data_IF_813244779421
#
_entry.id   IF_813244779421
#
_cell.length_a   1.000
_cell.length_b   1.000
_cell.length_c   1.000
_cell.angle_alpha   90.00
_cell.angle_beta   90.00
_cell.angle_gamma   90.00
#
_symmetry.space_group_name_H-M   'P 1'
#
loop_
_entity.id
_entity.type
_entity.pdbx_description
1 polymer ?
#
# COMPACT_ATOMS: atom_id res chain seq x y z
N UNK A 1 -10.44 -0.31 16.98
CA UNK A 1 -11.33 -0.07 17.96
C UNK A 1 -11.56 1.58 18.04
N UNK A 2 -12.06 2.50 17.69
CA UNK A 2 -12.35 3.59 18.33
C UNK A 2 -11.94 4.62 19.52
N UNK A 3 -11.47 4.93 20.31
CA UNK A 3 -11.17 4.77 21.56
C UNK A 3 -12.43 6.15 21.95
N UNK A 4 -13.11 6.17 23.34
CA UNK A 4 -13.61 6.73 23.46
C UNK A 4 -13.48 7.82 24.11
N UNK A 5 -14.12 9.18 23.67
CA UNK A 5 -13.81 10.60 24.70
C UNK A 5 -13.27 10.54 25.72
N UNK A 6 -14.19 10.01 26.57
CA UNK A 6 -13.76 9.80 28.22
C UNK A 6 -12.48 8.75 28.31
N UNK A 7 -12.31 8.13 27.80
CA UNK A 7 -10.60 7.19 27.82
C UNK A 7 -10.13 8.10 27.19
N UNK A 8 -10.15 8.97 26.35
CA UNK A 8 -9.11 9.84 26.15
C UNK A 8 -8.57 10.93 26.90
N UNK A 9 -9.72 11.53 27.57
CA UNK A 9 -9.67 12.59 28.86
C UNK A 9 -8.97 12.22 30.14
N UNK A 10 -8.70 11.03 30.63
CA UNK A 10 -7.80 10.40 31.40
C UNK A 10 -6.03 10.76 30.86
N UNK A 11 -6.16 10.01 29.55
CA UNK A 11 -4.53 10.36 29.10
C UNK A 11 -4.29 11.88 29.02
N UNK A 12 -5.08 13.10 28.84
CA UNK A 12 -4.62 14.50 29.03
C UNK A 12 -3.44 14.62 29.66
N UNK A 13 -2.16 15.02 29.56
CA UNK A 13 -0.97 15.17 30.08
C UNK A 13 -0.14 14.16 30.20
N UNK A 14 -0.37 12.40 30.00
CA UNK A 14 0.18 11.36 29.93
C UNK A 14 0.97 11.58 28.57
N UNK A 15 2.18 10.22 28.69
CA UNK A 15 2.53 10.17 27.43
C UNK A 15 2.29 9.13 26.61
N UNK A 16 2.57 9.21 25.60
CA UNK A 16 2.07 8.37 24.16
C UNK A 16 3.07 7.66 23.47
N UNK A 17 3.02 6.27 23.07
CA UNK A 17 3.82 5.29 22.97
C UNK A 17 4.04 5.28 21.38
N UNK A 18 4.09 4.77 20.68
CA UNK A 18 3.89 4.00 19.44
C UNK A 18 4.08 2.98 19.32
N UNK A 19 3.62 1.75 18.10
CA UNK A 19 3.49 0.46 18.18
C UNK A 19 4.23 -0.06 18.28
N UNK A 20 5.48 0.67 18.95
CA UNK A 20 6.92 -0.39 18.99
C UNK A 20 7.83 -0.07 20.36
N UNK A 21 6.51 0.38 21.01
CA UNK A 21 6.76 0.70 22.49
C UNK A 21 7.84 2.27 22.84
N UNK A 22 8.34 3.14 21.75
CA UNK A 22 8.77 4.06 22.13
C UNK A 22 8.02 5.29 22.02
N UNK A 23 8.36 5.68 23.07
CA UNK A 23 7.74 7.19 23.66
C UNK A 23 7.84 8.45 22.98
N UNK A 24 6.36 8.63 22.04
CA UNK A 24 6.85 9.35 20.88
C UNK A 24 6.32 11.03 21.09
N UNK A 25 5.43 11.04 22.78
CA UNK A 25 5.22 12.49 22.89
C UNK A 25 4.31 12.28 23.66
N UNK A 26 3.56 13.40 24.05
CA UNK A 26 2.21 13.48 25.24
C UNK A 26 0.98 13.97 24.39
N UNK A 27 -0.22 13.75 25.07
CA UNK A 27 -1.66 13.98 24.63
C UNK A 27 -1.60 15.20 25.47
N UNK A 28 -2.15 16.03 24.47
CA UNK A 28 -2.47 17.70 25.10
C UNK A 28 -3.55 17.93 25.11
N UNK A 29 -4.57 17.59 24.12
CA UNK A 29 -5.89 18.20 23.61
C UNK A 29 -6.94 16.52 23.11
N UNK A 30 -7.99 16.67 23.14
CA UNK A 30 -8.70 16.16 22.07
C UNK A 30 -10.18 17.03 21.87
N UNK A 31 -9.87 17.22 20.68
CA UNK A 31 -10.96 17.95 20.04
C UNK A 31 -12.56 17.05 19.97
N UNK A 32 -13.25 17.97 20.38
CA UNK A 32 -15.06 17.00 20.03
C UNK A 32 -15.96 17.77 19.51
N UNK A 33 -16.58 17.12 18.73
CA UNK A 33 -17.96 18.09 18.34
C UNK A 33 -19.11 17.56 19.41
N UNK A 34 -20.26 18.40 19.45
CA UNK A 34 -21.48 18.49 20.15
C UNK A 34 -22.08 17.41 20.88
N UNK A 35 -22.17 16.39 19.70
CA UNK A 35 -22.14 15.14 20.07
C UNK A 35 -21.53 14.05 20.52
N UNK A 36 -20.42 14.78 21.12
CA UNK A 36 -19.28 13.79 21.64
C UNK A 36 -18.36 12.98 20.84
N UNK A 37 -18.32 12.60 19.44
CA UNK A 37 -17.29 12.55 18.68
C UNK A 37 -15.90 13.17 18.79
N UNK A 38 -15.30 11.93 18.71
CA UNK A 38 -13.71 13.21 18.83
C UNK A 38 -13.09 13.53 17.24
N UNK A 39 -12.71 14.19 17.12
CA UNK A 39 -12.94 15.20 15.53
C UNK A 39 -11.27 15.18 15.56
N UNK A 40 -10.36 15.58 16.55
CA UNK A 40 -9.10 15.31 16.16
C UNK A 40 -8.38 15.32 17.93
N UNK A 41 -7.03 14.89 17.82
CA UNK A 41 -6.40 14.56 18.73
C UNK A 41 -5.11 15.30 18.99
N UNK A 42 -4.49 16.36 19.74
CA UNK A 42 -3.50 17.13 19.33
C UNK A 42 -1.91 16.52 20.48
N UNK A 43 -1.13 16.55 19.83
CA UNK A 43 -0.15 15.55 20.65
C UNK A 43 0.90 15.91 20.53
N UNK A 44 1.90 16.68 21.12
CA UNK A 44 3.53 17.25 21.55
C UNK A 44 4.86 16.14 21.10
N UNK A 45 5.31 16.02 20.39
CA UNK A 45 6.21 15.24 19.68
C UNK A 45 7.50 16.18 20.10
N UNK A 46 7.87 16.56 21.34
CA UNK A 46 9.25 17.01 21.61
C UNK A 46 9.17 18.40 21.55
N UNK A 47 9.08 18.56 20.47
CA UNK A 47 9.50 20.49 19.95
C UNK A 47 8.27 20.83 19.36
N UNK A 48 7.66 20.11 18.50
CA UNK A 48 6.52 19.77 17.57
C UNK A 48 4.97 19.67 18.47
N UNK A 49 3.91 20.47 17.54
CA UNK A 49 2.76 19.85 17.72
C UNK A 49 2.31 19.34 16.43
N UNK A 50 1.12 18.43 16.46
CA UNK A 50 0.72 18.03 15.49
C UNK A 50 -0.76 17.47 15.91
N UNK A 51 -1.34 17.60 15.12
CA UNK A 51 -2.88 16.81 15.07
C UNK A 51 -3.49 15.67 14.70
N UNK A 52 -4.03 15.10 15.09
CA UNK A 52 -4.00 13.76 14.87
C UNK A 52 -5.08 13.01 14.69
N UNK A 53 -5.68 12.40 13.33
CA UNK A 53 -6.49 11.46 13.43
C UNK A 53 -6.52 10.63 14.30
N UNK A 54 -7.63 10.62 15.26
CA UNK A 54 -8.79 9.44 16.21
C UNK A 54 -8.46 7.78 15.93
N UNK A 55 -8.39 7.85 14.84
CA UNK A 55 -8.54 6.51 13.86
C UNK A 55 -7.50 5.43 14.31
N UNK A 56 -5.89 6.67 14.45
CA UNK A 56 -4.34 6.03 14.77
C UNK A 56 -3.86 6.11 16.09
N UNK A 57 -5.39 6.42 17.06
CA UNK A 57 -4.93 6.48 18.49
C UNK A 57 -5.94 4.89 19.04
N UNK A 58 -5.04 4.17 20.00
CA UNK A 58 -5.75 2.97 20.51
C UNK A 58 -4.78 2.66 21.63
N UNK A 59 -5.99 2.49 22.90
CA UNK A 59 -5.68 2.23 24.14
C UNK A 59 -5.11 0.73 24.57
N UNK A 60 -4.34 0.24 24.81
CA UNK A 60 -3.68 -0.61 24.79
C UNK A 60 -2.73 -0.86 26.40
N UNK A 61 -3.31 -1.65 27.15
CA UNK A 61 -2.99 -2.15 28.31
C UNK A 61 -2.47 -0.49 29.41
N UNK A 62 -3.54 0.20 29.20
CA UNK A 62 -3.96 1.09 30.13
C UNK A 62 -2.63 1.92 29.94
N UNK A 63 -2.18 2.22 28.20
CA UNK A 63 -0.95 3.02 27.46
C UNK A 63 -1.85 3.52 26.07
N UNK A 64 -1.82 5.31 25.82
CA UNK A 64 -1.81 5.95 24.60
C UNK A 64 -0.86 5.30 23.65
N UNK A 65 -1.58 4.18 22.67
CA UNK A 65 -0.27 3.92 21.35
C UNK A 65 -0.92 4.62 20.23
N UNK A 66 -0.28 4.73 19.50
CA UNK A 66 -0.30 5.90 18.27
C UNK A 66 0.71 4.90 17.02
N UNK A 67 -0.48 5.23 16.10
CA UNK A 67 -0.15 4.05 14.78
C UNK A 67 0.87 5.11 14.12
N UNK A 68 1.68 4.47 13.72
CA UNK A 68 2.51 5.72 12.53
C UNK A 68 1.78 6.03 11.22
N UNK A 69 1.78 7.17 10.61
CA UNK A 69 1.11 7.60 9.57
C UNK A 69 1.04 6.84 8.28
N UNK A 70 2.41 6.10 7.82
CA UNK A 70 2.85 5.21 6.97
C UNK A 70 1.66 4.03 7.21
N UNK A 71 1.48 3.74 8.42
CA UNK A 71 0.76 2.12 9.01
C UNK A 71 -0.49 2.00 8.53
N UNK A 72 -0.91 3.52 9.09
CA UNK A 72 -2.67 4.12 9.24
C UNK A 72 -3.06 4.14 7.88
N UNK A 73 -2.20 4.94 7.00
CA UNK A 73 -2.21 5.47 5.75
C UNK A 73 -2.21 4.04 4.40
N UNK A 74 -1.15 2.99 4.86
CA UNK A 74 -1.42 1.81 4.04
C UNK A 74 -2.71 0.61 4.12
N UNK A 75 -2.41 0.64 5.52
CA UNK A 75 -3.73 -0.04 5.94
C UNK A 75 -5.56 0.39 5.14
N UNK A 76 -5.37 2.06 5.18
CA UNK A 76 -6.71 2.66 4.60
C UNK A 76 -6.97 1.95 3.23
N UNK A 77 -5.70 2.21 2.46
CA UNK A 77 -5.90 1.94 1.16
C UNK A 77 -5.80 0.88 0.35
N UNK A 78 -5.21 -0.45 1.29
CA UNK A 78 -5.42 -1.98 1.56
C UNK A 78 -6.78 -1.74 1.33
N UNK A 79 -7.40 -1.76 2.61
CA UNK A 79 -9.05 -1.72 2.31
C UNK A 79 -9.95 -1.39 1.36
N UNK A 80 -9.48 -0.28 0.68
CA UNK A 80 -10.11 0.61 -0.21
C UNK A 80 -10.36 -0.41 -1.46
N UNK A 81 -8.70 -0.70 -1.67
CA UNK A 81 -8.39 -1.28 -2.86
C UNK A 81 -9.54 -2.77 -2.70
N UNK A 82 -9.45 -3.18 -1.73
CA UNK A 82 -10.31 -4.84 -1.51
C UNK A 82 -11.93 -4.43 -1.86
N UNK A 83 -12.07 -3.53 -1.14
CA UNK A 83 -13.46 -3.15 -1.28
C UNK A 83 -13.73 -2.97 -3.10
N UNK A 84 -13.00 -1.59 -3.73
CA UNK A 84 -13.09 -1.71 -5.37
C UNK A 84 -13.13 -2.93 -5.90
N UNK A 85 -12.93 -3.58 -5.32
CA UNK A 85 -12.04 -5.19 -6.06
C UNK A 85 -13.54 -6.11 -5.92
N UNK A 86 -14.18 -5.70 -5.12
CA UNK A 86 -15.40 -6.42 -4.52
C UNK A 86 -16.37 -5.69 -5.32
N UNK A 87 -16.58 -4.63 -5.74
CA UNK A 87 -17.43 -3.98 -6.06
C UNK A 87 -17.36 -4.36 -7.22
N UNK A 88 -16.39 -4.43 -8.24
CA UNK A 88 -16.04 -4.70 -9.73
C UNK A 88 -16.81 -6.42 -9.91
N UNK A 89 -16.12 -7.31 -9.14
CA UNK A 89 -16.52 -8.94 -9.34
C UNK A 89 -18.38 -8.32 -8.95
N UNK A 90 -18.70 -7.97 -8.15
CA UNK A 90 -20.51 -8.00 -7.86
C UNK A 90 -21.13 -6.88 -9.11
N UNK A 91 -20.65 -5.86 -10.17
CA UNK A 91 -20.94 -5.48 -11.30
C UNK A 91 -20.52 -6.57 -11.95
N UNK A 92 -20.08 -7.22 -12.59
CA UNK A 92 -19.23 -8.55 -13.68
C UNK A 92 -20.52 -9.25 -13.49
N UNK A 93 -20.84 -9.87 -12.13
CA UNK A 93 -22.02 -10.80 -11.64
C UNK A 93 -23.08 -10.42 -12.17
N UNK A 94 -23.05 -9.11 -11.47
CA UNK A 94 -24.87 -8.70 -12.16
C UNK A 94 -25.11 -8.42 -13.61
N UNK A 95 -24.47 -7.81 -14.21
CA UNK A 95 -23.93 -8.12 -15.99
C UNK A 95 -24.09 -9.26 -16.26
N UNK A 96 -23.47 -10.38 -16.40
CA UNK A 96 -23.44 -11.83 -16.39
C UNK A 96 -25.06 -12.38 -16.27
N UNK A 97 -25.36 -12.02 -15.37
CA UNK A 97 -27.14 -12.56 -14.79
C UNK A 97 -27.87 -11.92 -15.97
N UNK A 98 -27.58 -10.84 -16.91
CA UNK A 98 -28.66 -9.15 -17.19
C UNK A 98 -29.21 -9.16 -16.41
N UNK A 99 -29.31 -8.57 -14.94
CA UNK A 99 -29.35 -7.54 -14.33
C UNK A 99 -29.74 -6.23 -14.45
N UNK A 100 -28.62 -5.41 -15.15
CA UNK A 100 -28.09 -4.81 -15.21
C UNK A 100 -28.16 -4.14 -16.89
N UNK A 101 -29.03 -3.20 -17.15
CA UNK A 101 -28.51 -2.38 -18.88
C UNK A 101 -26.98 -2.49 -19.36
N UNK A 102 -26.47 -2.55 -19.99
CA UNK A 102 -25.08 -2.38 -20.70
C UNK A 102 -24.56 -0.68 -20.56
N UNK A 103 -25.50 -0.16 -20.80
CA UNK A 103 -25.45 1.33 -20.52
C UNK A 103 -24.71 1.75 -19.16
N UNK A 104 -25.70 0.95 -18.05
CA UNK A 104 -25.81 1.36 -16.94
C UNK A 104 -24.15 0.67 -16.18
N UNK A 105 -23.95 -0.38 -17.04
CA UNK A 105 -22.73 -0.85 -16.64
C UNK A 105 -21.77 -0.52 -17.03
N UNK A 106 -21.60 0.14 -18.32
CA UNK A 106 -20.49 0.58 -18.80
C UNK A 106 -19.94 2.02 -17.93
N UNK A 107 -20.84 2.71 -17.40
CA UNK A 107 -21.22 3.66 -17.09
C UNK A 107 -20.53 3.26 -14.92
N UNK A 108 -20.32 2.79 -14.69
CA UNK A 108 -20.60 2.06 -12.95
C UNK A 108 -18.91 1.60 -13.18
N UNK A 109 -18.81 0.92 -14.34
CA UNK A 109 -17.10 0.46 -14.81
C UNK A 109 -16.51 1.18 -14.60
N UNK A 110 -16.86 2.38 -15.52
CA UNK A 110 -15.74 3.66 -15.99
C UNK A 110 -15.40 4.09 -14.49
N UNK A 111 -16.60 4.60 -13.88
CA UNK A 111 -16.15 5.24 -12.12
C UNK A 111 -15.74 3.84 -11.25
N UNK A 112 -16.08 3.05 -11.16
CA UNK A 112 -14.65 2.11 -10.38
C UNK A 112 -13.41 2.31 -11.05
N UNK A 113 -13.18 1.97 -12.26
CA UNK A 113 -11.98 2.19 -12.94
C UNK A 113 -11.12 3.45 -12.38
N UNK A 114 -11.62 4.57 -12.81
CA UNK A 114 -11.02 5.44 -12.40
C UNK A 114 -11.25 6.31 -10.71
N UNK A 115 -11.66 5.46 -9.80
CA UNK A 115 -11.06 5.07 -8.58
C UNK A 115 -10.43 4.56 -8.31
N UNK A 116 -9.75 3.18 -8.76
CA UNK A 116 -8.87 2.28 -8.99
C UNK A 116 -7.41 3.01 -9.55
N UNK A 117 -7.59 3.47 -10.09
CA UNK A 117 -6.38 4.43 -10.58
C UNK A 117 -6.17 5.16 -9.32
N UNK A 118 -6.81 6.28 -8.93
CA UNK A 118 -6.58 6.87 -7.85
C UNK A 118 -6.04 6.05 -6.62
N UNK A 119 -6.71 5.09 -6.26
CA UNK A 119 -5.71 3.68 -5.50
C UNK A 119 -4.73 3.65 -5.69
N UNK A 120 -3.99 3.36 -6.69
CA UNK A 120 -2.75 2.93 -7.43
C UNK A 120 -1.60 4.01 -7.16
N UNK A 121 -2.66 5.22 -7.51
CA UNK A 121 -1.41 6.51 -7.65
C UNK A 121 -0.99 6.43 -6.01
N UNK A 122 -1.65 6.69 -4.91
CA UNK A 122 -1.62 6.88 -3.53
C UNK A 122 -0.94 5.23 -3.02
N UNK A 123 -1.04 4.07 -3.46
CA UNK A 123 -0.17 3.04 -2.92
C UNK A 123 1.62 3.59 -3.86
N UNK A 124 1.51 4.02 -5.06
CA UNK A 124 3.11 4.05 -5.37
C UNK A 124 3.66 5.17 -4.35
N UNK A 125 2.80 6.41 -4.03
CA UNK A 125 3.32 7.43 -2.79
C UNK A 125 3.49 6.53 -1.83
N UNK A 126 2.49 5.71 -1.10
CA UNK A 126 2.91 5.08 0.39
C UNK A 126 4.15 4.33 -0.07
N UNK A 127 4.10 3.55 -0.96
CA UNK A 127 5.62 2.92 -1.69
C UNK A 127 6.49 3.46 -1.37
N UNK A 128 6.77 4.72 -1.98
CA UNK A 128 7.74 6.21 -1.73
C UNK A 128 8.23 5.93 -0.26
N UNK A 129 7.19 6.40 0.37
CA UNK A 129 7.55 7.20 1.72
C UNK A 129 7.78 5.54 2.73
N UNK A 130 7.51 4.71 2.83
CA UNK A 130 7.56 3.52 3.21
C UNK A 130 8.80 2.74 2.76
N UNK A 131 10.05 2.88 1.65
CA UNK A 131 11.33 2.86 1.10
C UNK A 131 12.15 3.95 1.61
N UNK A 132 11.48 5.27 2.06
CA UNK A 132 12.29 6.46 2.15
C UNK A 132 12.59 6.08 4.03
N UNK A 133 11.35 5.69 4.91
CA UNK A 133 11.15 5.09 6.17
C UNK A 133 11.97 3.94 6.67
N UNK A 134 12.04 3.07 5.79
CA UNK A 134 13.39 1.72 5.73
C UNK A 134 14.63 2.06 5.57
N UNK A 135 14.88 2.90 4.94
CA UNK A 135 16.15 3.38 4.83
C UNK A 135 16.65 4.78 5.98
N UNK A 136 15.76 4.77 6.33
CA UNK A 136 15.75 6.09 7.77
C UNK A 136 15.92 4.55 8.81
N UNK A 137 15.25 3.42 9.01
CA UNK A 137 15.11 3.02 10.40
C UNK A 137 16.69 1.72 9.91
N UNK A 138 16.76 1.73 8.82
CA UNK A 138 18.00 0.61 8.47
C UNK A 138 19.39 1.71 8.97
N UNK A 139 19.56 2.77 8.75
CA UNK A 139 20.51 4.02 9.21
C UNK A 139 20.71 4.04 10.69
N UNK A 140 19.32 3.83 11.12
CA UNK A 140 18.85 4.22 12.52
C UNK A 140 19.69 2.67 13.75
N UNK A 141 19.13 2.09 12.54
CA UNK A 141 19.57 0.56 13.44
C UNK A 141 21.51 0.22 13.41
N UNK A 142 21.77 0.65 12.12
CA UNK A 142 23.53 0.88 11.82
C UNK A 142 24.09 1.61 12.54
N UNK A 143 23.19 2.90 13.40
CA UNK A 143 23.88 4.03 14.11
C UNK A 143 24.37 3.50 15.59
N UNK A 144 23.04 2.71 16.25
CA UNK A 144 22.70 1.91 17.49
C UNK A 144 23.95 1.29 17.61
N UNK A 145 23.88 -0.25 16.35
CA UNK A 145 25.37 -0.88 16.19
C UNK A 145 26.59 -0.06 16.70
N UNK A 146 26.73 0.83 15.81
CA UNK A 146 28.09 1.69 16.20
C UNK A 146 28.26 2.39 17.68
N UNK A 147 26.74 2.69 18.40
CA UNK A 147 27.07 3.19 19.46
C UNK A 147 27.68 2.15 20.30
N UNK A 148 26.92 1.00 20.33
CA UNK A 148 26.92 -0.24 21.52
C UNK A 148 28.44 -0.83 21.32
N UNK A 149 29.17 -0.89 20.00
CA UNK A 149 30.45 -1.01 19.86
C UNK A 149 31.30 0.05 21.09
N UNK A 150 31.24 1.28 20.81
CA UNK A 150 32.18 2.71 21.27
C UNK A 150 31.78 2.47 23.18
N UNK A 151 30.30 2.08 22.88
CA UNK A 151 30.59 1.79 24.85
C UNK A 151 31.25 0.87 25.08
N UNK A 152 30.95 -0.63 24.58
CA UNK A 152 31.75 -1.89 24.67
C UNK A 152 33.21 -1.68 24.97
N UNK A 153 33.79 -0.47 23.97
CA UNK A 153 35.40 -0.67 23.33
C UNK A 153 35.31 0.72 25.10
N UNK A 154 34.73 1.56 25.31
CA UNK A 154 34.83 2.77 25.94
C UNK A 154 35.13 2.15 27.77
N UNK A 155 34.22 0.58 27.71
CA UNK A 155 33.97 -0.15 29.41
C UNK A 155 35.50 -0.96 29.06
N UNK A 156 35.71 -1.85 28.26
CA UNK A 156 37.10 -2.30 28.15
C UNK A 156 38.53 -1.55 28.53
N UNK A 157 38.02 -0.35 27.97
CA UNK A 157 39.61 0.71 28.00
C UNK A 157 39.66 1.07 29.54
N UNK A 158 38.33 0.50 30.60
CA UNK A 158 38.31 1.11 31.96
C UNK A 158 38.03 2.57 31.95
N UNK A 159 37.36 3.05 30.70
CA UNK A 159 36.68 4.57 31.26
C UNK A 159 35.07 4.31 31.58
N UNK A 160 34.82 3.49 31.34
CA UNK A 160 33.31 3.56 32.18
C UNK A 160 33.05 2.84 33.08
N UNK A 161 32.00 3.02 34.08
CA UNK A 161 31.82 2.08 35.29
C UNK A 161 31.16 0.74 34.58
N UNK A 162 31.11 -0.53 35.75
CA UNK A 162 30.39 -1.32 34.98
C UNK A 162 28.41 -0.89 34.97
N UNK A 163 28.28 -0.40 36.03
CA UNK A 163 26.69 0.33 36.18
C UNK A 163 26.59 1.09 34.83
N UNK A 164 27.55 1.85 34.28
CA UNK A 164 27.18 2.98 33.26
C UNK A 164 26.99 2.36 31.83
N UNK A 165 28.49 1.07 31.81
CA UNK A 165 28.03 0.38 30.73
C UNK A 165 26.61 -0.19 30.51
N UNK A 166 26.60 -0.75 31.70
CA UNK A 166 25.13 -2.02 31.75
C UNK A 166 23.59 -0.89 31.59
N UNK A 167 23.56 -0.05 32.39
CA UNK A 167 22.35 1.14 31.57
C UNK A 167 22.34 1.46 30.17
N UNK A 168 23.27 1.86 29.75
CA UNK A 168 23.93 2.67 28.37
C UNK A 168 23.39 0.99 27.31
N UNK A 169 24.25 0.01 27.69
CA UNK A 169 23.65 -0.99 26.63
C UNK A 169 21.78 -1.39 26.51
N UNK A 170 21.70 -1.17 28.08
CA UNK A 170 20.42 -1.85 28.00
C UNK A 170 18.88 -1.15 27.19
N UNK A 171 19.48 0.62 27.30
CA UNK A 171 19.10 1.52 26.41
C UNK A 171 19.11 1.67 25.10
N UNK A 172 20.10 0.94 24.54
CA UNK A 172 20.57 0.90 23.10
C UNK A 172 19.80 -0.31 22.66
N UNK A 173 20.05 -1.51 23.85
CA UNK A 173 18.94 -2.86 23.46
C UNK A 173 17.52 -2.72 23.42
N UNK A 174 17.03 -2.02 23.97
CA UNK A 174 15.54 -1.59 23.49
C UNK A 174 15.48 -0.81 22.61
N UNK A 175 16.26 0.14 22.12
CA UNK A 175 16.38 1.23 21.27
C UNK A 175 16.13 0.42 19.61
N UNK A 176 17.08 -0.66 19.74
CA UNK A 176 17.33 -1.48 18.82
C UNK A 176 16.36 -2.60 18.14
N UNK A 177 16.06 -3.22 19.40
CA UNK A 177 14.68 -3.96 19.26
C UNK A 177 13.37 -3.09 18.47
N UNK A 178 12.65 -1.82 19.15
CA UNK A 178 11.93 -1.43 18.48
C UNK A 178 12.13 -1.29 16.81
N UNK A 179 12.68 -0.98 16.54
CA UNK A 179 13.21 -0.09 15.48
C UNK A 179 13.39 -1.58 13.88
N UNK A 180 14.01 -2.99 14.87
CA UNK A 180 13.85 -4.14 13.85
C UNK A 180 12.83 -4.23 13.95
N UNK A 181 11.29 -4.22 15.01
CA UNK A 181 10.11 -4.57 15.31
C UNK A 181 9.50 -3.39 13.94
N UNK A 182 9.83 -2.28 13.43
CA UNK A 182 9.12 -1.41 12.73
C UNK A 182 9.61 -1.68 11.39
N UNK A 183 11.19 -1.82 11.00
CA UNK A 183 11.71 -2.56 9.50
C UNK A 183 10.94 -3.79 9.49
N UNK A 184 10.28 -4.92 10.28
CA UNK A 184 10.16 -5.58 9.79
C UNK A 184 8.42 -5.85 9.33
N UNK A 185 7.50 -4.74 10.18
CA UNK A 185 6.36 -4.38 9.89
C UNK A 185 6.07 -3.62 8.16
N UNK A 186 7.66 -2.48 8.13
CA UNK A 186 7.10 -2.14 6.77
C UNK A 186 7.09 -2.93 5.99
N UNK A 187 8.77 -4.12 5.64
CA UNK A 187 8.53 -5.25 4.84
C UNK A 187 7.76 -5.63 4.59
N UNK A 188 6.39 -6.01 5.55
CA UNK A 188 5.24 -7.15 5.72
C UNK A 188 4.23 -6.10 5.26
N UNK A 189 4.63 -4.94 5.36
CA UNK A 189 3.22 -3.77 4.58
C UNK A 189 3.65 -3.70 3.04
N UNK A 190 4.89 -3.33 2.92
CA UNK A 190 5.23 -3.57 1.37
C UNK A 190 5.16 -4.57 0.58
N UNK A 191 5.49 -5.78 1.35
CA UNK A 191 4.31 -7.17 1.11
C UNK A 191 3.88 -7.09 0.26
N UNK A 192 2.55 -6.89 1.46
CA UNK A 192 1.13 -6.88 1.63
C UNK A 192 0.79 -5.80 0.17
N UNK A 193 1.33 -4.85 0.17
CA UNK A 193 0.62 -3.98 -1.15
C UNK A 193 1.29 -4.57 -2.58
N UNK A 194 2.15 -4.63 -2.64
CA UNK A 194 2.96 -5.40 -3.92
C UNK A 194 1.76 -6.70 -4.02
N UNK A 195 1.56 -7.36 -3.16
CA UNK A 195 0.53 -8.66 -3.45
C UNK A 195 -1.07 -8.36 -3.98
N UNK A 196 -1.31 -6.94 -2.87
CA UNK A 196 -2.69 -6.57 -3.67
C UNK A 196 -2.20 -5.63 -4.70
N UNK A 197 -1.62 -4.89 -5.30
CA UNK A 197 -1.32 -4.77 -6.44
C UNK A 197 -0.95 -5.86 -7.28
N UNK A 198 -0.52 -7.18 -7.43
CA UNK A 198 -0.21 -8.15 -8.39
C UNK A 198 -1.72 -8.95 -8.68
N UNK A 199 -2.45 -9.21 -7.89
CA UNK A 199 -3.57 -9.41 -7.66
C UNK A 199 -4.82 -8.94 -8.83
N UNK A 200 -4.42 -7.53 -9.46
CA UNK A 200 -4.86 -7.00 -10.88
C UNK A 200 -4.18 -7.94 -12.22
N UNK A 201 -3.37 -9.18 -11.85
CA UNK A 201 -3.16 -9.71 -13.01
C UNK A 201 -3.51 -10.69 -13.24
N UNK A 202 -5.09 -11.49 -12.79
CA UNK A 202 -6.04 -12.32 -12.99
C UNK A 202 -5.75 -12.03 -14.54
N UNK A 203 -5.56 -12.23 -15.51
CA UNK A 203 -5.93 -12.59 -17.27
C UNK A 203 -7.29 -12.61 -17.12
N UNK A 204 -8.33 -11.98 -17.87
CA UNK A 204 -9.26 -12.31 -18.37
C UNK A 204 -8.66 -12.42 -19.99
N UNK A 205 -7.93 -14.19 -20.12
CA UNK A 205 -7.94 -14.51 -21.06
C UNK A 205 -9.01 -15.11 -21.32
N UNK A 206 -9.79 -14.15 -22.25
CA UNK A 206 -11.56 -15.31 -23.05
C UNK A 206 -11.02 -16.47 -23.67
N UNK A 207 -12.31 -17.40 -22.82
CA UNK A 207 -12.54 -18.00 -23.13
C UNK A 207 -14.08 -17.79 -23.99
N UNK A 208 -14.05 -18.55 -25.29
CA UNK A 208 -14.57 -18.85 -26.23
C UNK A 208 -15.17 -17.96 -27.49
N UNK A 209 -14.18 -18.33 -28.39
CA UNK A 209 -14.85 -18.60 -29.83
C UNK A 209 -15.30 -19.97 -30.39
N UNK A 210 -16.49 -20.04 -30.07
CA UNK A 210 -16.92 -20.75 -30.97
C UNK A 210 -18.69 -21.02 -31.07
N UNK A 211 -19.51 -20.92 -32.02
CA UNK A 211 -20.60 -21.49 -32.78
C UNK A 211 -20.65 -21.10 -34.20
N UNK A 212 -20.16 -21.95 -35.03
CA UNK A 212 -20.76 -23.24 -35.65
C UNK A 212 -22.00 -23.03 -36.14
N UNK A 213 -22.27 -22.83 -37.77
CA UNK A 213 -22.24 -24.17 -38.61
C UNK A 213 -22.67 -23.93 -40.20
N UNK A 214 -21.72 -24.22 -41.24
CA UNK A 214 -21.85 -25.40 -42.31
C UNK A 214 -22.91 -24.82 -43.53
N UNK A 215 -22.36 -25.00 -44.22
CA UNK A 215 -23.73 -25.95 -45.55
C UNK A 215 -22.12 -26.36 -46.37
N UNK A 216 -22.57 -27.83 -47.39
CA UNK A 216 -22.43 -28.99 -47.73
C UNK A 216 -21.64 -29.02 -49.33
N UNK A 217 -20.55 -29.22 -48.99
CA UNK A 217 -19.91 -30.54 -50.02
C UNK A 217 -20.02 -30.35 -51.42
N UNK A 218 -19.55 -29.98 -52.64
CA UNK A 218 -18.82 -31.40 -53.40
C UNK A 218 -18.28 -31.00 -54.57
N UNK A 219 -17.25 -32.58 -55.06
CA UNK A 219 -16.18 -32.11 -56.17
C UNK A 219 -16.23 -33.02 -57.52
N UNK A 220 -15.41 -32.45 -58.39
CA UNK A 220 -14.60 -31.65 -59.28
C UNK A 220 -15.16 -32.20 -61.10
N UNK A 221 -14.06 -31.66 -61.47
CA UNK A 221 -13.42 -31.85 -62.87
C UNK A 221 -13.59 -31.13 -64.14
N UNK A 222 -12.59 -31.11 -64.78
CA UNK A 222 -12.39 -30.24 -66.76
C UNK A 222 -13.13 -30.42 -67.57
N UNK A 223 -12.54 -29.16 -68.06
CA UNK A 223 -12.50 -29.16 -69.44
C UNK A 223 -12.09 -28.01 -70.22
N UNK A 224 -11.00 -27.76 -71.35
CA UNK A 224 -10.73 -27.37 -72.42
C UNK A 224 -10.71 -25.99 -72.32
N UNK A 225 -10.14 -24.92 -73.22
CA UNK A 225 -8.68 -24.51 -74.10
C UNK A 225 -8.56 -23.71 -74.86
N UNK A 226 -7.98 -22.77 -74.87
CA UNK A 226 -7.37 -22.25 -76.06
C UNK A 226 -6.10 -21.15 -75.79
N UNK A 227 -5.10 -20.54 -77.08
CA UNK A 227 -4.15 -20.15 -76.97
C UNK A 227 -3.74 -18.78 -77.57
N UNK A 228 -2.68 -18.56 -77.91
CA UNK A 228 -1.93 -17.29 -77.03
C UNK A 228 -1.35 -15.89 -78.55
N UNK A 229 -0.23 -15.11 -77.79
CA UNK A 229 0.46 -14.71 -79.26
C UNK A 229 0.56 -13.11 -78.77
N UNK A 230 1.48 -11.60 -78.68
CA UNK A 230 2.64 -11.94 -78.43
C UNK A 230 3.61 -10.51 -77.86
N UNK A 231 4.52 -10.75 -77.46
CA UNK A 231 5.19 -9.30 -77.36
C UNK A 231 5.65 -8.00 -77.98
N UNK A 232 5.75 -7.21 -77.44
CA UNK A 232 6.71 -6.38 -78.53
C UNK A 232 7.39 -4.95 -77.43
N UNK A 233 8.90 -5.16 -77.37
CA UNK A 233 9.54 -3.95 -76.80
C UNK A 233 10.20 -3.16 -77.58
N UNK A 234 9.67 -1.85 -77.23
CA UNK A 234 10.56 -0.89 -77.84
C UNK A 234 11.21 0.53 -77.13
N UNK A 235 12.10 0.63 -77.65
CA UNK A 235 13.19 1.39 -77.40
C UNK A 235 13.05 2.49 -78.18
N UNK A 236 12.40 4.13 -77.78
CA UNK A 236 13.07 5.25 -78.53
C UNK A 236 13.88 6.00 -77.78
N UNK A 237 15.34 6.48 -78.29
CA UNK A 237 15.89 7.49 -77.99
C UNK A 237 16.18 8.48 -79.47
N UNK A 238 16.46 9.96 -78.93
CA UNK A 238 16.51 10.74 -79.83
C UNK A 238 15.58 12.14 -80.14
N UNK A 239 15.27 12.99 -79.73
CA UNK A 239 16.69 14.26 -80.44
C UNK A 239 17.09 14.87 -79.47
#
# INVERSE_FOLDING_TARGET
MVVSFENLMKFIGQKVKDVYGREVGYLVHVYTEVDGEVTDIEVAFGNTFSTIDPFRVSLVNDSLVLLPDWKAESMKSIMQMEKIRKRQRALEELYAKQEIPKSSYDDMKRKLDSEMVKIREDYAKIKSKLKNRLNEVEDQIAHIEKAMIAVKMSYIAAELTESAYKGSMEVLRQAKESYVMEKDDIRKIMEKLDLSDKDSGIDIKGAGSITSGSDSVSKPDLSRAELPTPIPVRVLSTQ
#
